data_IF_936393103358
#
_entry.id   IF_936393103358
#
_cell.length_a   1.000
_cell.length_b   1.000
_cell.length_c   1.000
_cell.angle_alpha   90.00
_cell.angle_beta   90.00
_cell.angle_gamma   90.00
#
_symmetry.space_group_name_H-M   'P 1'
#
loop_
_entity.id
_entity.type
_entity.pdbx_description
1 polymer ?
#
# COMPACT_ATOMS: atom_id res chain seq x y z
N UNK A 1 56.66 11.98 -66.52
CA UNK A 1 55.39 11.28 -66.32
C UNK A 1 55.04 10.65 -64.54
N UNK A 2 54.80 11.56 -63.77
CA UNK A 2 54.99 11.15 -62.35
C UNK A 2 53.07 9.96 -62.76
N UNK A 3 53.26 8.70 -62.18
CA UNK A 3 52.14 8.51 -61.98
C UNK A 3 52.32 7.29 -60.54
N UNK A 4 53.46 7.54 -59.94
CA UNK A 4 53.56 6.63 -58.36
C UNK A 4 52.96 7.37 -57.53
N UNK A 5 52.93 8.82 -57.77
CA UNK A 5 52.27 9.67 -56.04
C UNK A 5 50.60 9.49 -55.73
N UNK A 6 50.18 9.27 -57.39
CA UNK A 6 48.39 9.44 -57.40
C UNK A 6 47.46 8.00 -56.57
N UNK A 7 48.41 6.36 -56.12
CA UNK A 7 47.86 5.31 -56.53
C UNK A 7 48.32 5.07 -54.53
N UNK A 8 49.17 5.67 -53.89
CA UNK A 8 49.43 5.81 -52.80
C UNK A 8 48.87 6.55 -51.93
N UNK A 9 48.60 7.67 -52.10
CA UNK A 9 47.45 9.28 -52.08
C UNK A 9 45.54 8.23 -51.64
N UNK A 10 45.61 7.97 -52.99
CA UNK A 10 44.10 7.23 -53.03
C UNK A 10 43.73 5.73 -52.36
N UNK A 11 44.89 5.56 -52.02
CA UNK A 11 45.34 4.04 -51.02
C UNK A 11 44.81 4.26 -49.27
N UNK A 12 46.02 5.24 -49.10
CA UNK A 12 45.63 5.50 -47.88
C UNK A 12 44.25 6.20 -47.77
N UNK A 13 44.12 7.18 -48.85
CA UNK A 13 42.67 7.38 -48.35
C UNK A 13 41.07 6.93 -48.23
N UNK A 14 41.10 5.87 -49.25
CA UNK A 14 40.36 4.61 -48.77
C UNK A 14 40.42 3.70 -48.08
N UNK A 15 41.29 3.63 -47.15
CA UNK A 15 41.98 2.92 -45.91
C UNK A 15 40.94 4.14 -44.49
N UNK A 16 41.37 5.13 -44.79
CA UNK A 16 40.60 6.29 -43.83
C UNK A 16 39.46 6.57 -44.18
N UNK A 17 38.50 6.40 -44.96
CA UNK A 17 37.37 6.69 -45.14
C UNK A 17 36.88 5.23 -44.70
N UNK A 18 37.49 3.90 -44.80
CA UNK A 18 36.97 2.36 -44.24
C UNK A 18 37.09 2.81 -42.78
N UNK A 19 37.79 2.99 -42.35
CA UNK A 19 38.03 3.32 -40.73
C UNK A 19 36.91 3.99 -40.65
N UNK A 20 36.61 5.28 -40.95
CA UNK A 20 35.95 5.88 -40.70
C UNK A 20 34.31 5.59 -40.05
N UNK A 21 34.15 4.83 -41.21
CA UNK A 21 32.75 4.09 -41.90
C UNK A 21 32.83 2.92 -41.02
N UNK A 22 33.99 2.03 -40.44
CA UNK A 22 33.74 0.77 -39.12
C UNK A 22 33.66 1.99 -38.21
N UNK A 23 34.09 2.84 -37.82
CA UNK A 23 34.10 3.28 -36.23
C UNK A 23 32.61 4.24 -36.17
N UNK A 24 31.87 4.35 -37.50
CA UNK A 24 30.62 5.03 -37.84
C UNK A 24 29.28 3.91 -36.99
N UNK A 25 29.54 2.87 -37.55
CA UNK A 25 28.85 1.42 -37.57
C UNK A 25 28.99 1.29 -36.44
N UNK A 26 30.43 0.87 -35.46
CA UNK A 26 30.42 0.67 -34.34
C UNK A 26 30.35 1.38 -33.17
N UNK A 27 29.84 2.75 -33.79
CA UNK A 27 28.76 4.25 -32.17
C UNK A 27 27.80 3.29 -32.84
N UNK A 28 26.98 3.36 -34.00
CA UNK A 28 26.04 3.31 -34.55
C UNK A 28 25.17 2.05 -33.28
N UNK A 29 26.06 0.72 -33.79
CA UNK A 29 25.76 -0.07 -32.70
C UNK A 29 25.48 -0.24 -31.34
N UNK A 30 27.01 0.62 -30.99
CA UNK A 30 27.25 0.70 -29.13
C UNK A 30 25.45 1.82 -28.67
N UNK A 31 25.13 2.41 -29.75
CA UNK A 31 24.09 3.40 -29.44
C UNK A 31 23.00 2.43 -29.33
N UNK A 32 22.51 2.06 -30.28
CA UNK A 32 21.53 1.07 -30.69
C UNK A 32 21.01 0.41 -29.36
N UNK A 33 22.12 -1.00 -29.12
CA UNK A 33 22.65 -1.50 -27.72
C UNK A 33 22.27 -0.98 -27.07
N UNK A 34 22.37 0.26 -26.67
CA UNK A 34 22.35 0.76 -25.27
C UNK A 34 20.92 1.64 -25.22
N UNK A 35 20.23 2.09 -26.33
CA UNK A 35 18.74 2.54 -26.43
C UNK A 35 17.54 1.00 -26.19
N UNK A 36 18.08 -0.27 -26.81
CA UNK A 36 17.78 -1.31 -26.86
C UNK A 36 17.76 -2.29 -25.31
N UNK A 37 18.67 -1.71 -24.63
CA UNK A 37 18.48 -2.06 -22.94
C UNK A 37 17.57 -0.96 -22.32
N UNK A 38 17.77 0.35 -22.63
CA UNK A 38 16.76 1.32 -21.75
C UNK A 38 15.50 0.83 -22.09
N UNK A 39 14.88 0.62 -23.21
CA UNK A 39 13.72 0.43 -23.09
C UNK A 39 13.47 -1.05 -22.81
N UNK A 40 14.16 -1.91 -22.59
CA UNK A 40 13.74 -3.29 -22.38
C UNK A 40 13.58 -3.08 -20.71
N UNK A 41 14.69 -2.18 -20.08
CA UNK A 41 14.75 -1.89 -18.65
C UNK A 41 13.14 -1.27 -18.12
N UNK A 42 12.73 -0.35 -18.77
CA UNK A 42 11.52 0.65 -19.20
C UNK A 42 10.76 -0.85 -18.78
N UNK A 43 10.24 -1.43 -20.01
CA UNK A 43 9.60 -2.30 -20.40
C UNK A 43 9.08 -3.46 -19.01
N UNK A 44 10.27 -3.85 -18.54
CA UNK A 44 9.88 -4.66 -17.34
C UNK A 44 9.65 -3.74 -16.11
N UNK A 45 10.29 -2.76 -16.03
CA UNK A 45 10.05 -1.97 -14.82
C UNK A 45 8.02 -1.43 -14.95
N UNK A 46 7.71 -1.40 -16.02
CA UNK A 46 6.16 -1.21 -16.13
C UNK A 46 5.30 -2.37 -16.10
N UNK A 47 6.11 -3.48 -16.46
CA UNK A 47 5.11 -4.18 -16.07
C UNK A 47 5.33 -5.15 -14.54
N UNK A 48 6.20 -4.35 -14.00
CA UNK A 48 6.58 -4.82 -12.76
C UNK A 48 5.42 -3.50 -11.58
N UNK A 49 4.92 -2.73 -12.49
CA UNK A 49 4.08 -1.37 -11.85
C UNK A 49 2.30 -1.57 -11.85
N UNK A 50 2.26 -2.69 -13.19
CA UNK A 50 0.58 -3.02 -13.05
C UNK A 50 0.12 -3.09 -12.17
N UNK A 51 -1.02 -2.52 -11.72
CA UNK A 51 -2.16 -3.47 -10.71
C UNK A 51 -2.65 -4.92 -10.75
N UNK A 52 -2.09 -5.49 -9.67
CA UNK A 52 -2.84 -6.65 -9.67
C UNK A 52 -4.33 -6.53 -9.52
N UNK A 53 -5.24 -7.02 -10.52
CA UNK A 53 -6.91 -7.21 -9.64
C UNK A 53 -7.50 -8.46 -9.25
N UNK A 54 -7.84 -7.90 -8.07
CA UNK A 54 -8.35 -9.40 -7.20
C UNK A 54 -10.13 -9.31 -7.56
N UNK A 55 -10.75 -10.50 -7.61
CA UNK A 55 -12.17 -10.16 -7.46
C UNK A 55 -13.18 -9.08 -6.25
N UNK A 56 -14.34 -9.19 -6.38
CA UNK A 56 -15.04 -8.80 -5.80
C UNK A 56 -14.07 -6.93 -5.31
N UNK A 57 -13.90 -6.18 -6.55
CA UNK A 57 -13.35 -5.22 -6.40
C UNK A 57 -12.33 -4.67 -5.29
N UNK A 58 -11.49 -5.17 -5.58
CA UNK A 58 -9.87 -5.22 -4.80
C UNK A 58 -9.02 -5.17 -5.74
N UNK A 59 -7.86 -4.47 -5.72
CA UNK A 59 -6.80 -3.57 -6.30
C UNK A 59 -5.78 -3.94 -5.43
N UNK A 60 -4.07 -4.37 -6.10
CA UNK A 60 -3.34 -4.24 -5.55
C UNK A 60 -2.36 -3.25 -6.29
N UNK A 61 -1.92 -2.54 -6.12
CA UNK A 61 -1.77 -0.92 -6.98
C UNK A 61 0.23 -1.53 -6.97
N UNK A 62 0.56 -1.88 -5.67
CA UNK A 62 1.85 -1.95 -5.50
C UNK A 62 2.36 -3.09 -4.40
N UNK A 63 3.48 -3.56 -4.61
CA UNK A 63 4.57 -4.89 -3.95
C UNK A 63 5.69 -3.87 -3.87
N UNK A 64 6.26 -4.11 -2.62
CA UNK A 64 7.08 -3.40 -1.98
C UNK A 64 7.99 -3.97 -0.69
N UNK A 65 9.02 -3.80 -0.53
CA UNK A 65 9.41 -3.63 1.02
C UNK A 65 9.66 -2.36 1.84
N UNK A 66 9.37 -2.95 2.90
CA UNK A 66 9.09 -1.80 4.12
C UNK A 66 9.76 -1.95 5.42
N UNK A 67 10.75 -0.60 5.53
CA UNK A 67 10.98 -0.36 6.63
C UNK A 67 10.27 0.81 7.71
N UNK A 68 10.48 -0.14 9.25
CA UNK A 68 9.85 0.83 9.79
C UNK A 68 8.89 0.59 10.74
N UNK A 69 7.76 1.37 11.32
CA UNK A 69 7.32 0.41 12.92
C UNK A 69 6.44 -0.71 12.00
N UNK A 70 6.10 -1.87 13.18
CA UNK A 70 5.41 -2.92 12.39
C UNK A 70 3.92 -2.40 13.40
N UNK A 71 2.91 -2.01 12.21
CA UNK A 71 1.14 -2.03 12.78
C UNK A 71 0.69 -3.04 13.07
N UNK A 72 0.65 -4.28 12.68
CA UNK A 72 -0.14 -4.91 12.68
C UNK A 72 -0.08 -6.12 13.82
N UNK A 73 0.45 -5.77 14.81
CA UNK A 73 0.54 -6.52 16.23
C UNK A 73 0.02 -5.28 16.96
N UNK A 74 -0.24 -4.35 17.09
CA UNK A 74 0.21 -2.95 17.89
C UNK A 74 1.13 -2.93 18.82
N UNK A 75 2.52 -2.98 18.27
CA UNK A 75 3.45 -3.46 19.60
C UNK A 75 4.36 -1.96 18.60
N UNK A 76 4.36 -1.71 17.34
CA UNK A 76 5.17 -0.20 16.94
C UNK A 76 6.68 -0.73 16.56
N UNK A 77 7.05 -2.12 16.53
CA UNK A 77 8.70 -2.33 17.19
C UNK A 77 8.89 -2.27 15.43
N UNK A 78 10.42 -1.70 15.52
CA UNK A 78 11.08 -1.69 13.92
C UNK A 78 11.07 -2.79 13.07
N UNK A 79 11.22 -2.67 11.96
CA UNK A 79 11.11 -4.13 11.22
C UNK A 79 11.62 -3.67 9.76
N UNK A 80 12.56 -4.40 9.20
CA UNK A 80 12.84 -4.02 8.23
C UNK A 80 13.06 -5.12 6.85
N UNK A 81 12.47 -4.38 5.64
CA UNK A 81 12.45 -5.43 4.82
C UNK A 81 11.12 -6.25 4.52
N UNK A 82 10.40 -5.97 4.92
CA UNK A 82 8.71 -6.46 5.47
C UNK A 82 8.13 -6.60 4.12
N UNK A 83 7.49 -7.37 3.57
CA UNK A 83 6.64 -7.83 2.78
C UNK A 83 5.47 -6.45 2.64
N UNK A 84 5.34 -5.74 1.78
CA UNK A 84 4.42 -4.65 1.86
C UNK A 84 3.46 -4.74 0.38
N UNK A 85 1.92 -4.58 0.53
CA UNK A 85 0.65 -4.48 -0.26
C UNK A 85 0.46 -3.17 -0.17
N UNK A 86 0.37 -2.23 -0.94
CA UNK A 86 -0.72 -1.30 -1.32
C UNK A 86 -1.98 -1.69 -1.91
N UNK A 87 -3.32 -1.77 -1.07
CA UNK A 87 -4.29 -2.31 -1.27
C UNK A 87 -5.07 -1.11 -1.93
N UNK A 88 -6.17 -1.32 -2.88
CA UNK A 88 -7.14 -0.39 -3.37
C UNK A 88 -8.67 -1.36 -3.04
N UNK A 89 -9.39 -0.46 -2.03
CA UNK A 89 -11.28 -1.22 -2.41
C UNK A 89 -11.66 -0.44 -3.43
N UNK A 90 -11.79 -0.79 -4.60
CA UNK A 90 -12.46 -0.33 -5.20
C UNK A 90 -14.26 -1.06 -5.55
N UNK A 91 -14.32 -1.50 -4.98
CA UNK A 91 -15.95 -1.93 -4.33
C UNK A 91 -16.55 -0.63 -3.75
N UNK A 92 -18.22 -1.02 -4.12
CA UNK A 92 -18.85 0.33 -3.29
C UNK A 92 -19.35 0.49 -2.11
N UNK A 93 -18.74 -0.69 -1.43
CA UNK A 93 -19.00 -1.50 0.10
C UNK A 93 -17.99 -1.16 0.91
N UNK A 94 -17.96 -1.15 1.87
CA UNK A 94 -16.64 -0.92 3.22
C UNK A 94 -16.76 -2.32 3.56
N UNK A 95 -15.23 -3.15 3.22
CA UNK A 95 -14.95 -4.38 3.97
C UNK A 95 -14.65 -4.61 5.47
N UNK A 96 -15.51 -4.98 6.71
CA UNK A 96 -15.02 -5.56 7.95
C UNK A 96 -13.80 -6.35 7.78
N UNK A 97 -13.73 -7.16 7.08
CA UNK A 97 -12.57 -7.74 6.93
C UNK A 97 -12.13 -8.40 5.39
N UNK A 98 -10.69 -8.67 5.20
CA UNK A 98 -9.93 -9.06 4.32
C UNK A 98 -8.89 -9.76 4.58
N UNK A 99 -8.21 -11.04 3.79
CA UNK A 99 -7.36 -11.44 4.20
C UNK A 99 -6.72 -12.21 2.46
N UNK A 100 -5.66 -11.12 1.94
CA UNK A 100 -4.88 -12.06 0.89
C UNK A 100 -4.13 -12.58 1.21
N UNK A 101 -3.78 -13.65 0.44
CA UNK A 101 -2.58 -14.56 0.11
C UNK A 101 -1.78 -14.49 -1.22
N UNK A 102 -0.19 -14.24 -0.92
CA UNK A 102 0.34 -14.83 -1.86
C UNK A 102 0.99 -15.91 -1.66
N UNK A 103 1.06 -16.88 -3.50
CA UNK A 103 1.61 -17.88 -3.64
C UNK A 103 2.95 -17.41 -4.56
N UNK A 104 3.57 -18.62 -4.96
CA UNK A 104 4.62 -18.48 -5.20
C UNK A 104 4.29 -19.36 -6.63
N UNK A 105 4.62 -19.63 -7.68
CA UNK A 105 4.39 -20.25 -8.92
C UNK A 105 4.39 -21.68 -8.45
N UNK A 106 4.39 -22.39 -7.64
CA UNK A 106 4.06 -23.93 -6.93
C UNK A 106 2.85 -23.78 -6.32
N UNK A 107 2.27 -22.97 -5.73
CA UNK A 107 1.14 -22.88 -4.98
C UNK A 107 1.71 -22.76 -3.50
N UNK A 108 2.95 -22.75 -2.87
CA UNK A 108 3.04 -22.67 -1.89
C UNK A 108 2.48 -21.34 -1.06
N UNK A 109 2.35 -21.16 0.11
CA UNK A 109 1.70 -19.52 1.03
C UNK A 109 3.20 -19.10 1.01
N UNK A 110 3.24 -18.11 0.96
CA UNK A 110 4.40 -17.22 1.18
C UNK A 110 4.53 -16.17 2.20
N UNK A 111 3.47 -15.30 1.88
CA UNK A 111 2.55 -14.47 2.95
C UNK A 111 0.92 -14.57 2.90
N UNK A 112 0.53 -13.96 4.34
CA UNK A 112 -0.58 -13.46 4.36
C UNK A 112 -0.65 -12.15 5.17
N UNK A 113 -1.76 -11.49 4.06
CA UNK A 113 -2.25 -9.67 4.38
C UNK A 113 -3.47 -9.51 4.94
N UNK A 114 -3.24 -8.99 6.11
CA UNK A 114 -5.14 -9.13 6.94
C UNK A 114 -5.13 -7.21 7.07
N UNK A 115 -6.62 -7.12 6.46
CA UNK A 115 -7.15 -5.96 6.79
C UNK A 115 -8.52 -6.10 7.31
N UNK A 116 -8.05 -4.95 8.17
CA UNK A 116 -9.81 -4.79 8.77
C UNK A 116 -9.93 -3.29 8.59
N UNK A 117 -11.50 -3.26 8.41
CA UNK A 117 -11.72 -1.71 8.71
C UNK A 117 -11.35 -1.37 6.95
N UNK A 118 -11.62 -1.51 5.97
CA UNK A 118 -11.07 -0.90 4.59
C UNK A 118 -12.78 -0.35 3.87
N UNK A 119 -12.33 0.91 3.70
CA UNK A 119 -13.48 2.01 3.24
C UNK A 119 -13.48 2.09 1.71
N UNK A 120 -14.80 1.65 1.06
CA UNK A 120 -15.29 1.78 -0.09
C UNK A 120 -14.65 2.78 -0.94
N UNK A 121 -13.49 3.28 -1.87
CA UNK A 121 -12.29 4.06 -2.48
C UNK A 121 -11.36 4.05 -1.92
N UNK A 122 -11.15 3.63 -0.57
CA UNK A 122 -9.85 4.00 0.21
C UNK A 122 -8.81 3.37 -0.27
N UNK A 123 -7.94 3.26 0.05
CA UNK A 123 -6.60 2.46 0.09
C UNK A 123 -5.79 2.68 1.40
N UNK A 124 -4.73 1.18 1.49
CA UNK A 124 -4.45 0.62 2.65
C UNK A 124 -3.04 0.24 2.32
N UNK A 125 -1.79 0.51 2.86
CA UNK A 125 -0.70 -0.13 2.84
C UNK A 125 -0.58 -1.03 4.12
N UNK A 126 -0.41 -2.23 3.85
CA UNK A 126 -0.66 -3.22 4.80
C UNK A 126 0.61 -4.55 5.00
N UNK A 127 1.23 -4.61 5.84
CA UNK A 127 2.04 -5.55 6.28
C UNK A 127 1.92 -6.97 5.86
N UNK A 128 2.82 -7.48 5.79
CA UNK A 128 2.94 -9.15 5.65
C UNK A 128 2.85 -9.64 7.28
N UNK A 129 1.43 -9.94 7.96
CA UNK A 129 0.88 -10.21 9.12
C UNK A 129 2.02 -10.94 10.27
N UNK A 130 2.85 -11.17 9.95
CA UNK A 130 3.91 -12.09 10.62
C UNK A 130 5.20 -11.68 10.51
N UNK A 131 4.96 -10.13 9.75
CA UNK A 131 6.37 -9.42 9.49
C UNK A 131 7.24 -10.32 8.75
N UNK A 132 6.95 -11.24 7.43
CA UNK A 132 8.07 -11.63 6.38
C UNK A 132 8.53 -11.03 5.52
N UNK A 133 9.80 -11.06 5.70
CA UNK A 133 10.81 -10.20 4.16
C UNK A 133 10.11 -10.62 2.89
N UNK A 134 9.94 -9.35 2.45
CA UNK A 134 9.64 -9.56 1.19
C UNK A 134 10.61 -10.70 0.05
N UNK A 135 10.27 -11.33 0.05
CA UNK A 135 10.27 -12.82 -1.09
C UNK A 135 10.80 -12.28 -2.60
N UNK A 136 12.33 -12.27 -3.09
CA UNK A 136 12.69 -11.67 -4.30
C UNK A 136 12.03 -11.84 -5.62
N UNK A 137 11.18 -13.08 -4.93
CA UNK A 137 9.76 -13.17 -6.77
C UNK A 137 8.68 -12.77 -5.99
N UNK A 138 8.71 -11.56 -5.16
CA UNK A 138 7.11 -10.81 -4.97
C UNK A 138 6.54 -9.95 -5.88
N UNK A 139 6.76 -9.58 -6.94
CA UNK A 139 6.71 -9.66 -7.84
C UNK A 139 5.77 -10.34 -9.44
N UNK A 140 6.30 -11.77 -8.78
CA UNK A 140 5.80 -12.84 -10.36
C UNK A 140 4.70 -13.55 -9.10
N UNK A 141 4.46 -13.34 -7.90
CA UNK A 141 4.00 -14.54 -7.01
C UNK A 141 2.12 -13.80 -7.26
N UNK A 142 1.49 -14.85 -7.38
CA UNK A 142 -0.05 -14.87 -7.48
C UNK A 142 -1.00 -14.82 -5.71
N UNK A 143 -1.49 -13.36 -6.32
CA UNK A 143 -2.54 -13.18 -5.39
C UNK A 143 -3.61 -13.47 -4.72
N UNK A 144 -4.10 -13.64 -4.10
CA UNK A 144 -6.07 -14.17 -4.02
C UNK A 144 -6.87 -14.10 -2.94
N UNK A 145 -7.57 -13.96 -2.23
CA UNK A 145 -8.73 -13.23 -1.48
C UNK A 145 -8.91 -14.84 -0.74
N UNK A 146 -8.78 -15.18 0.51
CA UNK A 146 -8.83 -16.20 1.43
C UNK A 146 -10.31 -16.17 1.80
N UNK A 147 -10.44 -14.92 2.58
CA UNK A 147 -11.47 -14.47 3.11
C UNK A 147 -11.77 -12.92 2.71
N UNK A 148 -13.24 -12.48 2.91
CA UNK A 148 -13.67 -11.47 2.96
C UNK A 148 -15.18 -11.50 3.47
N UNK A 149 -15.51 -10.19 4.42
CA UNK A 149 -16.54 -9.94 4.99
C UNK A 149 -16.67 -8.26 4.92
N UNK A 150 -17.93 -8.48 4.57
CA UNK A 150 -18.43 -6.33 4.07
C UNK A 150 -18.80 -6.19 5.72
N UNK A 151 -18.97 -4.92 6.02
CA UNK A 151 -19.50 -4.28 7.44
C UNK A 151 -21.15 -4.17 7.04
N UNK A 152 -21.81 -4.76 8.00
CA UNK A 152 -23.17 -5.38 8.15
C UNK A 152 -23.82 -3.83 8.11
N UNK A 153 -22.90 -2.81 8.75
CA UNK A 153 -24.23 -2.07 8.96
C UNK A 153 -23.32 -0.43 8.37
N UNK A 154 -23.96 0.50 7.85
CA UNK A 154 -23.34 1.56 7.44
C UNK A 154 -22.82 2.34 8.82
N UNK A 155 -21.38 3.36 8.33
CA UNK A 155 -20.57 3.75 9.47
C UNK A 155 -21.42 5.20 9.69
N UNK A 156 -21.21 5.07 11.14
CA UNK A 156 -21.94 6.51 11.60
C UNK A 156 -20.84 6.87 13.11
N UNK A 157 -20.77 8.31 12.93
CA UNK A 157 -20.68 8.85 14.33
C UNK A 157 -21.63 9.41 15.12
N UNK A 158 -22.84 8.94 14.76
CA UNK A 158 -24.15 9.49 15.16
C UNK A 158 -24.27 10.29 15.84
N UNK A 159 -23.93 11.60 15.08
CA UNK A 159 -23.58 12.80 15.54
C UNK A 159 -25.02 13.03 15.87
N UNK A 160 -25.82 12.60 15.38
CA UNK A 160 -27.21 13.11 16.18
C UNK A 160 -27.94 12.65 17.65
N UNK A 161 -26.97 12.04 18.17
CA UNK A 161 -26.51 11.06 19.80
C UNK A 161 -25.51 11.93 20.06
N UNK A 162 -24.14 11.55 19.74
CA UNK A 162 -22.67 12.25 20.33
C UNK A 162 -22.50 12.88 19.72
N UNK A 163 -21.45 13.61 20.77
CA UNK A 163 -20.11 14.63 20.06
C UNK A 163 -19.23 14.36 20.64
N UNK A 164 -18.01 13.94 19.74
CA UNK A 164 -16.43 13.33 19.72
C UNK A 164 -15.97 14.45 19.82
N UNK A 165 -14.75 14.47 20.59
CA UNK A 165 -13.83 15.68 20.12
C UNK A 165 -12.47 14.81 21.02
N UNK A 166 -11.17 15.35 20.28
CA UNK A 166 -9.74 14.38 20.59
C UNK A 166 -8.75 15.63 20.89
N UNK A 167 -7.78 14.76 21.47
CA UNK A 167 -6.65 15.65 22.36
C UNK A 167 -5.59 14.70 22.68
N UNK A 168 -4.56 14.84 21.91
CA UNK A 168 -3.49 13.68 21.96
C UNK A 168 -3.76 12.63 21.93
N UNK A 169 -3.66 11.69 23.44
CA UNK A 169 -4.41 10.28 23.09
C UNK A 169 -5.74 10.24 23.93
N UNK A 170 -6.26 10.85 23.96
CA UNK A 170 -7.44 11.14 24.48
C UNK A 170 -8.83 10.76 23.71
N UNK A 171 -9.87 10.46 23.65
CA UNK A 171 -11.09 10.69 23.10
C UNK A 171 -11.87 11.09 23.99
N UNK A 172 -12.74 12.08 23.83
CA UNK A 172 -13.95 12.70 24.86
C UNK A 172 -15.50 11.90 23.70
N UNK A 173 -15.88 11.52 24.57
CA UNK A 173 -17.44 11.26 23.87
C UNK A 173 -18.60 12.00 24.97
N UNK A 174 -19.37 12.23 24.82
CA UNK A 174 -20.57 13.16 24.95
C UNK A 174 -21.89 12.50 23.94
N UNK A 175 -23.22 12.03 25.31
CA UNK A 175 -24.36 12.22 24.97
C UNK A 175 -25.05 13.11 25.05
N UNK A 176 -25.16 13.55 24.00
CA UNK A 176 -26.03 14.41 23.83
C UNK A 176 -27.99 14.54 23.73
N UNK A 177 -27.82 13.36 23.88
CA UNK A 177 -29.64 12.74 23.72
C UNK A 177 -30.34 13.03 25.22
N UNK A 178 -31.60 12.54 25.23
CA UNK A 178 -32.10 12.35 26.43
C UNK A 178 -32.20 11.10 26.96
N UNK A 179 -31.68 10.09 26.45
CA UNK A 179 -31.78 8.46 26.98
C UNK A 179 -30.49 8.29 27.56
N UNK A 180 -30.52 7.12 28.56
CA UNK A 180 -28.60 6.81 28.80
C UNK A 180 -28.80 5.62 27.57
N UNK A 181 -27.74 5.62 27.45
CA UNK A 181 -27.04 4.84 26.47
C UNK A 181 -26.60 3.78 27.28
N UNK A 182 -26.96 2.35 27.24
CA UNK A 182 -26.71 1.44 28.46
C UNK A 182 -25.64 0.63 28.02
N UNK A 183 -25.43 0.36 26.97
CA UNK A 183 -24.42 -0.52 26.03
C UNK A 183 -22.86 -0.06 26.01
N UNK A 184 -22.43 -0.60 25.84
CA UNK A 184 -20.69 -0.27 25.42
C UNK A 184 -20.42 0.40 24.44
N UNK A 185 -19.53 1.08 24.03
CA UNK A 185 -19.47 2.22 23.22
C UNK A 185 -18.26 1.75 22.67
N UNK A 186 -18.12 1.35 21.39
CA UNK A 186 -17.11 1.46 20.40
C UNK A 186 -16.30 2.73 19.52
N UNK A 187 -15.58 3.51 20.25
CA UNK A 187 -14.75 4.33 18.39
C UNK A 187 -13.76 3.43 17.94
N UNK A 188 -14.11 3.14 16.56
CA UNK A 188 -13.05 2.90 15.92
C UNK A 188 -12.07 3.47 15.15
N UNK A 189 -10.73 3.76 14.63
CA UNK A 189 -10.09 4.40 14.51
C UNK A 189 -8.83 3.84 13.03
N UNK A 190 -8.44 3.98 12.15
CA UNK A 190 -7.56 3.86 11.95
C UNK A 190 -5.99 5.00 11.76
N UNK A 191 -4.88 4.55 11.99
CA UNK A 191 -3.50 5.52 11.17
C UNK A 191 -4.12 5.56 9.80
N UNK A 192 -3.54 7.08 9.74
CA UNK A 192 -3.42 7.54 8.03
C UNK A 192 -2.62 8.60 7.22
N UNK A 193 -1.70 8.74 6.39
CA UNK A 193 -0.86 9.43 5.76
C UNK A 193 -0.88 9.62 4.53
N UNK A 194 -0.86 10.50 4.47
CA UNK A 194 -1.21 11.19 2.59
C UNK A 194 -2.42 10.25 2.08
N UNK A 195 -3.46 10.70 3.04
CA UNK A 195 -4.91 10.02 2.80
C UNK A 195 -4.94 8.32 2.45
N UNK A 196 -3.93 7.70 2.60
CA UNK A 196 -3.43 6.40 3.01
C UNK A 196 -3.66 6.02 3.98
N UNK A 197 -4.42 4.94 4.14
CA UNK A 197 -4.56 3.99 5.13
C UNK A 197 -3.07 3.06 5.64
N UNK A 198 -3.00 2.95 6.95
CA UNK A 198 -1.56 2.53 7.58
C UNK A 198 -2.31 1.44 8.21
N UNK A 199 -1.54 0.40 8.02
CA UNK A 199 -1.31 -0.88 8.53
C UNK A 199 -2.86 -1.96 8.44
N UNK A 200 -2.87 -2.92 8.57
CA UNK A 200 -3.76 -3.99 8.19
C UNK A 200 -4.91 -3.63 9.36
N UNK A 201 -4.48 -3.42 10.95
CA UNK A 201 -5.77 -3.32 11.88
C UNK A 201 -6.15 -1.79 12.41
N UNK A 202 -7.59 -2.17 12.71
CA UNK A 202 -8.44 -1.37 13.20
C UNK A 202 -8.31 -1.00 14.85
N UNK A 203 -7.86 -0.06 15.06
CA UNK A 203 -7.89 0.23 16.44
C UNK A 203 -9.25 0.50 17.38
N UNK A 204 -9.43 0.34 18.48
CA UNK A 204 -10.61 0.66 18.87
C UNK A 204 -10.47 1.25 20.42
N UNK A 205 -11.09 2.10 21.04
CA UNK A 205 -11.11 2.56 22.09
C UNK A 205 -12.77 2.36 22.77
N UNK A 206 -12.41 1.99 24.26
CA UNK A 206 -14.33 0.99 24.72
C UNK A 206 -14.48 2.02 26.14
N UNK A 207 -16.23 2.96 26.01
CA UNK A 207 -16.52 3.18 26.58
C UNK A 207 -17.52 2.00 27.41
N UNK A 208 -16.94 1.87 28.29
CA UNK A 208 -17.46 0.88 29.24
C UNK A 208 -18.30 0.70 30.02
N UNK A 209 -19.62 0.50 30.01
CA UNK A 209 -21.07 0.44 30.54
C UNK A 209 -21.89 1.92 30.36
N UNK A 210 -21.64 1.89 28.68
CA UNK A 210 -22.30 2.97 28.45
C UNK A 210 -22.16 4.76 28.48
N UNK A 211 -23.22 5.46 28.37
CA UNK A 211 -23.27 6.65 29.14
C UNK A 211 -24.37 7.18 29.67
N UNK A 212 -24.56 7.99 30.50
CA UNK A 212 -26.23 8.65 31.34
C UNK A 212 -26.16 9.81 29.87
N UNK A 213 -27.58 10.34 30.25
CA UNK A 213 -27.92 11.27 29.57
C UNK A 213 -27.30 12.56 29.66
N UNK A 214 -26.46 13.20 28.90
CA UNK A 214 -25.68 14.21 29.41
C UNK A 214 -24.26 13.99 29.64
N UNK A 215 -24.16 12.76 29.83
CA UNK A 215 -22.80 12.38 30.18
C UNK A 215 -21.80 12.74 29.82
N UNK A 216 -20.30 12.85 29.73
CA UNK A 216 -19.33 13.20 28.69
C UNK A 216 -17.98 12.29 29.98
N UNK A 217 -17.49 11.89 29.09
CA UNK A 217 -16.40 11.17 29.50
C UNK A 217 -15.25 10.60 28.24
N UNK A 218 -14.20 10.87 28.90
CA UNK A 218 -12.78 10.70 28.19
C UNK A 218 -12.36 8.91 28.56
N UNK A 219 -11.86 8.38 27.69
CA UNK A 219 -10.75 6.84 27.26
C UNK A 219 -9.78 7.75 26.66
N UNK A 220 -8.29 7.18 27.55
CA UNK A 220 -6.66 7.49 26.88
C UNK A 220 -6.57 6.08 25.82
N UNK A 221 -5.67 6.23 24.99
CA UNK A 221 -5.63 5.23 23.99
C UNK A 221 -4.11 5.24 23.58
N UNK A 222 -3.28 4.19 23.47
CA UNK A 222 -1.74 4.74 23.13
C UNK A 222 -1.30 5.07 21.63
N UNK A 223 -2.67 4.59 20.76
CA UNK A 223 -1.89 4.32 19.46
C UNK A 223 -3.25 5.30 18.93
N UNK A 224 -3.57 6.13 19.38
CA UNK A 224 -4.70 7.48 18.66
C UNK A 224 -3.39 8.31 18.61
N UNK A 225 -3.40 9.31 17.86
CA UNK A 225 -2.46 10.70 17.38
C UNK A 225 -3.64 11.44 16.67
N UNK A 226 -4.43 12.70 17.25
CA UNK A 226 -5.40 13.04 15.89
C UNK A 226 -4.76 14.11 15.20
N UNK A 227 -3.41 14.10 14.66
CA UNK A 227 -2.81 14.26 13.53
C UNK A 227 -2.19 13.26 12.52
N UNK A 228 -2.24 11.86 12.85
CA UNK A 228 -1.95 10.60 12.27
C UNK A 228 -3.13 9.95 12.00
N UNK A 229 -3.93 9.51 12.78
CA UNK A 229 -5.35 8.88 12.89
C UNK A 229 -6.85 9.14 12.58
N UNK A 230 -7.32 8.84 11.72
CA UNK A 230 -8.69 8.97 11.66
C UNK A 230 -9.88 8.08 12.45
N UNK A 231 -11.02 8.32 12.82
CA UNK A 231 -12.07 8.17 13.32
C UNK A 231 -12.77 7.70 12.38
N UNK A 232 -12.92 6.21 12.39
CA UNK A 232 -13.30 5.73 11.05
C UNK A 232 -15.06 5.47 11.27
N UNK A 233 -15.63 5.06 12.44
CA UNK A 233 -17.12 5.13 12.83
C UNK A 233 -17.17 4.53 14.28
N UNK A 234 -18.25 4.11 15.09
CA UNK A 234 -18.82 4.17 16.16
C UNK A 234 -19.74 3.35 16.31
N UNK A 235 -19.99 2.29 17.09
CA UNK A 235 -20.77 1.45 17.49
C UNK A 235 -21.42 1.38 18.86
N UNK A 236 -22.63 0.85 19.23
CA UNK A 236 -23.31 0.67 20.39
C UNK A 236 -24.35 -0.03 20.13
N UNK A 237 -23.99 -1.35 20.73
CA UNK A 237 -24.80 -2.57 20.63
C UNK A 237 -25.49 -3.25 21.78
#
# INVERSE_FOLDING_TARGET
MDSSKGQTRKKRRNTLVWKGVALAIMVAVCVGGLFAWSMWGKDQEQKQNMPVYLKSGISIERVEAYDGPFWEDGTDRAVEDVWQLTVLNTSDQDIQYLKIVAKDENGSSLGEFEITTLIAGSTVQVLEASAVQMPGNAQSCTYSIENLAYLKQERSLHTDKFTLSVADQWIRLENNSSENIENDIYIYYKRIEDNVLQGGITYRVKFAGGLEAGESREEQTQHFDPDTCEIMYLTYQ
#
